data_IF_346697220598
#
_entry.id   IF_346697220598
#
_cell.length_a   1.000
_cell.length_b   1.000
_cell.length_c   1.000
_cell.angle_alpha   90.00
_cell.angle_beta   90.00
_cell.angle_gamma   90.00
#
_symmetry.space_group_name_H-M   'P 1'
#
loop_
_entity.id
_entity.type
_entity.pdbx_description
1 polymer ?
#
# COMPACT_ATOMS: atom_id res chain seq x y z
N UNK A 1 12.86 -8.92 -16.68
CA UNK A 1 11.61 -8.26 -17.45
C UNK A 1 12.37 -7.21 -17.73
N UNK A 2 12.47 -6.66 -18.86
CA UNK A 2 12.74 -5.26 -19.92
C UNK A 2 11.35 -4.56 -19.33
N UNK A 3 11.43 -3.64 -18.80
CA UNK A 3 10.26 -1.83 -19.09
C UNK A 3 10.57 -1.39 -17.74
N UNK A 4 11.93 -0.51 -18.29
CA UNK A 4 12.53 0.55 -17.42
C UNK A 4 12.06 1.10 -16.39
N UNK A 5 11.77 -0.13 -15.23
CA UNK A 5 11.73 0.56 -13.64
C UNK A 5 9.77 0.67 -13.41
N UNK A 6 8.99 0.22 -14.55
CA UNK A 6 7.45 -0.19 -14.24
C UNK A 6 7.05 -1.18 -14.26
N UNK A 7 6.55 -1.68 -13.61
CA UNK A 7 5.65 -3.49 -13.67
C UNK A 7 4.52 -2.71 -13.61
N UNK A 8 3.46 -1.51 -13.62
CA UNK A 8 2.42 -1.69 -13.92
C UNK A 8 1.94 -0.14 -14.12
N UNK A 9 0.81 0.44 -14.66
CA UNK A 9 -0.18 1.61 -14.95
C UNK A 9 -1.36 0.77 -14.09
N UNK A 10 -2.08 2.17 -12.91
CA UNK A 10 -3.25 2.29 -12.46
C UNK A 10 -3.67 3.69 -13.30
N UNK A 11 -4.67 3.63 -13.78
CA UNK A 11 -5.51 4.68 -14.16
C UNK A 11 -6.35 5.05 -13.02
N UNK A 12 -6.52 6.59 -12.55
CA UNK A 12 -7.26 7.37 -11.39
C UNK A 12 -8.29 7.54 -11.57
N UNK A 13 -8.74 7.69 -12.94
CA UNK A 13 -9.97 8.09 -13.13
C UNK A 13 -10.59 7.20 -14.65
N UNK A 14 -11.86 7.43 -15.26
CA UNK A 14 -12.20 6.38 -16.12
C UNK A 14 -11.57 7.07 -17.48
N UNK A 15 -11.45 7.96 -17.69
CA UNK A 15 -11.12 8.85 -18.85
C UNK A 15 -8.98 9.26 -18.64
N UNK A 16 -8.54 8.11 -17.85
CA UNK A 16 -7.40 7.55 -17.56
C UNK A 16 -5.92 9.11 -17.96
N UNK A 17 -6.55 10.36 -17.35
CA UNK A 17 -5.36 11.67 -17.11
C UNK A 17 -4.74 11.41 -15.91
N UNK A 18 -5.39 11.31 -15.02
CA UNK A 18 -4.35 10.55 -13.99
C UNK A 18 -3.79 9.17 -14.40
N UNK A 19 -2.67 8.82 -14.04
CA UNK A 19 -1.67 7.71 -13.99
C UNK A 19 -0.92 7.56 -12.62
N UNK A 20 -0.91 6.37 -12.61
CA UNK A 20 -0.37 5.61 -11.44
C UNK A 20 0.40 4.70 -11.94
N UNK A 21 1.56 5.39 -11.52
CA UNK A 21 3.14 4.52 -11.99
C UNK A 21 3.24 3.23 -10.75
N UNK A 22 3.27 1.81 -11.28
CA UNK A 22 3.90 0.80 -9.40
C UNK A 22 5.31 0.16 -10.48
N UNK A 23 5.73 0.12 -8.85
CA UNK A 23 7.13 -1.05 -9.16
C UNK A 23 6.96 -1.52 -7.98
N UNK A 24 7.01 -3.15 -8.37
CA UNK A 24 6.95 -3.96 -7.04
C UNK A 24 8.57 -4.92 -7.31
N UNK A 25 9.35 -4.87 -5.71
CA UNK A 25 10.32 -5.64 -5.77
C UNK A 25 10.19 -6.92 -5.16
N UNK A 26 10.51 -8.13 -4.99
CA UNK A 26 10.52 -9.05 -4.24
C UNK A 26 11.91 -9.44 -3.97
N UNK A 27 12.05 -9.09 -2.31
CA UNK A 27 13.76 -8.90 -1.62
C UNK A 27 12.85 -9.70 -0.72
N UNK A 28 14.03 -10.81 -0.17
CA UNK A 28 14.15 -11.05 1.26
C UNK A 28 14.14 -10.22 2.55
N UNK A 29 13.65 -11.17 3.38
CA UNK A 29 13.47 -9.47 4.40
C UNK A 29 14.42 -8.75 5.01
N UNK A 30 15.92 -9.74 4.85
CA UNK A 30 17.19 -8.99 5.11
C UNK A 30 17.79 -7.54 3.93
N UNK A 31 17.08 -8.05 2.92
CA UNK A 31 17.23 -7.06 1.53
C UNK A 31 16.53 -6.14 1.63
N UNK A 32 17.17 -4.59 2.05
CA UNK A 32 16.79 -3.20 2.31
C UNK A 32 16.95 -2.52 1.25
N UNK A 33 15.60 -1.98 0.87
CA UNK A 33 15.68 -1.32 -0.47
C UNK A 33 16.14 0.29 -0.41
N UNK A 34 17.34 0.36 -1.06
CA UNK A 34 18.13 1.80 -0.88
C UNK A 34 18.00 2.91 -1.41
N UNK A 35 18.23 3.76 -1.97
CA UNK A 35 18.29 5.19 -2.16
C UNK A 35 18.21 5.22 -3.48
N UNK A 36 18.84 4.31 -4.24
CA UNK A 36 19.52 3.90 -5.59
C UNK A 36 18.49 3.38 -6.27
N UNK A 37 17.51 2.69 -5.90
CA UNK A 37 16.28 2.01 -6.18
C UNK A 37 15.40 2.94 -6.99
N UNK A 38 15.29 4.00 -5.52
CA UNK A 38 13.61 4.76 -5.90
C UNK A 38 14.63 5.87 -6.82
N UNK A 39 15.29 6.12 -6.59
CA UNK A 39 15.96 7.54 -8.03
C UNK A 39 15.67 6.77 -9.02
N UNK A 40 16.06 5.48 -9.55
CA UNK A 40 15.71 4.71 -10.72
C UNK A 40 14.64 5.09 -10.80
N UNK A 41 13.38 4.21 -9.97
CA UNK A 41 12.11 4.35 -10.48
C UNK A 41 11.64 6.04 -10.23
N UNK A 42 12.30 6.81 -9.96
CA UNK A 42 12.22 8.40 -10.14
C UNK A 42 12.07 9.14 -11.66
N UNK A 43 13.48 8.20 -11.48
CA UNK A 43 13.96 8.51 -13.14
C UNK A 43 12.91 7.91 -14.39
N UNK A 44 12.10 7.09 -14.05
CA UNK A 44 11.54 6.05 -14.59
C UNK A 44 10.05 7.03 -15.13
N UNK A 45 9.66 6.88 -13.92
CA UNK A 45 8.42 8.11 -13.69
C UNK A 45 8.37 9.89 -15.07
N UNK A 46 9.52 10.06 -14.57
CA UNK A 46 10.07 11.27 -15.34
C UNK A 46 10.09 11.39 -17.23
N UNK A 47 10.55 10.01 -17.29
CA UNK A 47 10.23 9.71 -19.03
C UNK A 47 9.38 9.37 -19.52
N UNK A 48 8.14 8.70 -18.48
CA UNK A 48 6.88 8.35 -18.31
C UNK A 48 5.78 9.65 -18.43
N UNK A 49 6.40 10.61 -18.13
CA UNK A 49 6.02 12.11 -17.99
C UNK A 49 4.62 11.90 -16.88
N UNK A 50 5.45 11.24 -16.35
CA UNK A 50 4.06 10.58 -15.18
C UNK A 50 4.35 11.63 -13.44
N UNK A 51 3.99 11.82 -12.34
CA UNK A 51 4.56 12.31 -11.36
C UNK A 51 4.17 11.76 -10.07
N UNK A 52 3.06 10.50 -10.17
CA UNK A 52 2.49 9.68 -9.34
C UNK A 52 3.25 7.94 -9.68
N UNK A 53 3.69 7.92 -8.61
CA UNK A 53 4.18 6.60 -8.34
C UNK A 53 4.15 5.04 -7.09
N UNK A 54 4.03 4.43 -6.94
CA UNK A 54 3.22 3.33 -5.99
C UNK A 54 5.20 2.37 -5.84
N UNK A 55 6.03 2.32 -4.84
CA UNK A 55 7.32 1.36 -5.19
C UNK A 55 6.82 0.19 -3.84
N UNK A 56 6.34 -0.47 -4.06
CA UNK A 56 6.50 -2.18 -3.40
C UNK A 56 7.52 -2.91 -3.12
N UNK A 57 7.85 -2.95 -1.78
CA UNK A 57 8.48 -3.95 -1.91
C UNK A 57 7.93 -5.15 -0.96
N UNK A 58 8.44 -6.14 -0.71
CA UNK A 58 8.34 -7.47 0.46
C UNK A 58 8.99 -7.35 1.31
N UNK A 59 10.44 -6.30 1.42
CA UNK A 59 11.41 -6.17 2.39
C UNK A 59 10.96 -4.51 3.27
N UNK A 60 11.98 -4.25 3.70
CA UNK A 60 11.75 -2.54 4.04
C UNK A 60 13.06 -1.52 3.31
N UNK A 61 12.04 -0.45 3.42
CA UNK A 61 13.47 0.84 2.64
C UNK A 61 14.21 1.27 3.76
N UNK A 62 15.55 1.54 3.33
CA UNK A 62 16.52 2.39 4.37
C UNK A 62 16.35 3.65 4.53
N UNK A 63 16.69 4.34 5.52
CA UNK A 63 16.48 5.57 6.10
C UNK A 63 16.65 7.04 5.01
N UNK A 64 17.74 6.34 3.98
CA UNK A 64 18.06 7.30 3.08
C UNK A 64 17.11 6.96 1.51
N UNK A 65 16.62 6.02 1.36
CA UNK A 65 15.65 5.62 0.63
C UNK A 65 13.86 6.69 0.59
N UNK A 66 13.75 6.30 2.38
CA UNK A 66 12.58 6.80 2.68
C UNK A 66 13.09 8.63 2.70
N UNK A 67 13.45 9.19 3.15
CA UNK A 67 14.28 10.49 3.38
C UNK A 67 14.17 11.19 2.00
N UNK A 68 14.81 10.25 0.87
CA UNK A 68 14.91 10.94 -0.51
C UNK A 68 12.90 11.12 -1.09
N UNK A 69 12.40 9.80 -0.78
CA UNK A 69 11.02 9.84 -1.08
C UNK A 69 10.36 11.08 -0.85
N UNK A 70 10.31 11.15 0.41
CA UNK A 70 9.87 12.60 1.14
C UNK A 70 10.07 14.04 0.73
N UNK A 71 11.55 13.87 0.48
CA UNK A 71 12.20 15.11 -0.27
C UNK A 71 11.74 15.79 -1.89
N UNK A 72 11.08 14.63 -2.29
CA UNK A 72 10.58 15.19 -3.40
C UNK A 72 9.40 16.15 -3.70
N UNK A 73 8.86 16.66 -2.66
CA UNK A 73 7.94 17.65 -2.35
C UNK A 73 7.89 18.18 -3.36
N UNK A 74 6.46 17.98 -4.02
CA UNK A 74 5.85 19.17 -5.43
C UNK A 74 5.68 18.85 -6.67
N UNK A 75 6.30 18.15 -6.84
CA UNK A 75 7.15 17.69 -8.03
C UNK A 75 6.72 15.80 -8.64
N UNK A 76 7.06 15.31 -7.46
CA UNK A 76 6.85 13.88 -8.01
C UNK A 76 6.01 13.37 -6.66
N UNK A 77 4.96 12.42 -6.61
CA UNK A 77 4.21 11.94 -5.16
C UNK A 77 4.49 10.24 -5.84
N UNK A 78 5.83 10.55 -4.92
CA UNK A 78 5.56 8.70 -4.09
C UNK A 78 5.52 8.14 -3.36
N UNK A 79 4.57 6.79 -3.28
CA UNK A 79 4.29 6.23 -1.65
C UNK A 79 5.12 5.10 -2.10
N UNK A 80 5.71 5.30 -0.45
CA UNK A 80 6.37 3.36 -0.37
C UNK A 80 5.59 2.55 0.36
N UNK A 81 5.37 1.37 0.01
CA UNK A 81 4.63 0.10 1.07
C UNK A 81 5.67 -0.68 0.82
N UNK A 82 5.79 -1.12 2.15
CA UNK A 82 6.79 -2.14 2.53
C UNK A 82 6.07 -3.42 2.99
N UNK A 83 7.04 -4.49 3.08
CA UNK A 83 6.75 -5.86 3.09
C UNK A 83 5.33 -5.53 4.51
N UNK A 84 5.90 -4.92 5.50
CA UNK A 84 4.78 -5.22 6.51
C UNK A 84 3.02 -4.18 6.17
N UNK A 85 3.49 -2.89 5.72
CA UNK A 85 2.10 -2.58 5.26
C UNK A 85 1.49 -3.17 4.12
N UNK A 86 2.17 -3.88 2.83
CA UNK A 86 1.56 -4.97 2.20
C UNK A 86 1.04 -5.49 3.00
N UNK A 87 2.01 -6.31 4.06
CA UNK A 87 0.76 -7.49 4.77
C UNK A 87 -0.60 -6.85 5.85
N UNK A 88 -0.36 -5.86 5.46
CA UNK A 88 -1.82 -4.81 6.78
C UNK A 88 -2.60 -4.60 5.42
N UNK A 89 -2.08 -3.87 4.08
CA UNK A 89 -3.67 -3.97 2.98
C UNK A 89 -4.19 -5.27 2.64
N UNK A 90 -3.09 -6.70 2.63
CA UNK A 90 -3.87 -7.49 2.31
C UNK A 90 -5.01 -7.81 3.73
N UNK A 91 -4.65 -8.02 4.57
CA UNK A 91 -5.08 -8.48 5.49
C UNK A 91 -6.85 -7.50 5.63
N UNK A 92 -6.20 -6.19 5.84
CA UNK A 92 -7.63 -5.08 5.75
C UNK A 92 -8.52 -4.86 4.75
N UNK A 93 -8.55 -5.63 3.06
CA UNK A 93 -9.09 -5.52 2.26
C UNK A 93 -9.62 -7.07 1.73
N UNK A 94 -9.30 -8.03 2.80
CA UNK A 94 -9.59 -9.26 2.94
C UNK A 94 -9.35 -10.02 1.71
N UNK A 95 -7.83 -9.41 0.63
CA UNK A 95 -6.79 -10.11 -0.26
C UNK A 95 -6.81 -12.07 -0.34
N UNK A 96 -7.43 -12.49 -0.84
CA UNK A 96 -7.26 -14.05 -0.50
C UNK A 96 -7.11 -14.26 0.95
N UNK A 97 -7.60 -13.78 1.51
CA UNK A 97 -8.31 -14.25 3.17
C UNK A 97 -9.39 -14.55 3.29
N UNK A 98 -9.93 -15.58 4.46
CA UNK A 98 -11.36 -15.34 5.11
C UNK A 98 -11.17 -15.80 6.22
N UNK A 99 -12.52 -15.18 6.84
CA UNK A 99 -12.72 -15.43 8.15
C UNK A 99 -12.85 -16.49 8.68
N UNK A 100 -11.58 -16.63 9.65
CA UNK A 100 -11.56 -18.47 10.42
C UNK A 100 -12.29 -18.25 11.34
N UNK A 101 -12.77 -16.93 11.87
CA UNK A 101 -13.72 -17.43 13.40
C UNK A 101 -13.70 -16.02 13.08
N UNK A 102 -15.38 -16.10 13.74
CA UNK A 102 -15.92 -14.67 14.48
C UNK A 102 -16.39 -14.63 15.95
N UNK A 103 -16.14 -13.71 16.49
CA UNK A 103 -15.98 -13.48 18.12
C UNK A 103 -17.19 -12.31 18.49
N UNK A 104 -18.61 -13.14 18.95
CA UNK A 104 -19.38 -12.33 19.42
C UNK A 104 -19.40 -12.10 20.59
N UNK A 105 -19.18 -10.77 20.97
CA UNK A 105 -19.32 -10.67 22.88
C UNK A 105 -20.91 -10.12 22.83
N UNK A 106 -21.64 -10.59 23.45
CA UNK A 106 -23.02 -10.30 23.78
C UNK A 106 -23.01 -9.86 25.62
N UNK A 107 -23.55 -8.46 25.72
CA UNK A 107 -24.29 -7.82 26.44
C UNK A 107 -25.76 -8.53 27.03
N UNK A 108 -25.95 -8.86 28.41
CA UNK A 108 -27.42 -8.78 28.56
C UNK A 108 -28.21 -7.08 28.23
N UNK A 109 -29.39 -7.63 27.53
CA UNK A 109 -30.57 -6.07 27.21
C UNK A 109 -31.61 -6.03 28.33
N UNK A 110 -31.03 -5.18 29.47
CA UNK A 110 -31.92 -5.37 30.73
C UNK A 110 -33.09 -4.76 30.09
N UNK A 111 -33.71 -3.76 29.29
CA UNK A 111 -34.75 -3.02 29.44
C UNK A 111 -35.41 -4.18 28.54
N UNK A 112 -35.29 -5.01 27.49
CA UNK A 112 -36.00 -6.25 26.85
C UNK A 112 -36.14 -7.08 28.10
N UNK A 113 -35.70 -7.62 28.37
CA UNK A 113 -35.84 -8.51 30.29
C UNK A 113 -36.71 -7.89 31.01
N UNK A 114 -36.30 -6.88 31.44
CA UNK A 114 -37.30 -6.37 32.59
C UNK A 114 -38.76 -5.94 32.10
N UNK A 115 -38.61 -6.02 30.83
CA UNK A 115 -40.41 -5.88 29.99
C UNK A 115 -40.71 -6.86 29.60
N UNK A 116 -40.52 -8.12 30.49
CA UNK A 116 -41.21 -9.10 29.80
C UNK A 116 -41.79 -9.91 31.21
N UNK A 117 -41.03 -9.04 32.40
CA UNK A 117 -41.58 -9.02 33.99
C UNK A 117 -43.02 -8.69 34.58
N UNK A 118 -43.37 -7.49 33.64
CA UNK A 118 -44.52 -7.35 33.85
C UNK A 118 -45.41 -7.54 32.87
N UNK A 119 -45.31 -8.37 32.12
CA UNK A 119 -46.20 -9.59 31.58
C UNK A 119 -47.07 -10.41 32.03
#
# INVERSE_FOLDING_TARGET
SNDEGIDGVIKEDVLGLGRIHIQAKRYDRNNTVGREEIQKFVGALAVAQSNKGVFITTSSYSKGAIEYADSLHGSTTLVLIDGQGLAKYIYDYNLGMQTEQTIEIKKMDSDFWDSMQDA
#
